data_IF_298109046246
#
_entry.id   IF_298109046246
#
_cell.length_a   1.000
_cell.length_b   1.000
_cell.length_c   1.000
_cell.angle_alpha   90.00
_cell.angle_beta   90.00
_cell.angle_gamma   90.00
#
_symmetry.space_group_name_H-M   'P 1'
#
loop_
_entity.id
_entity.type
_entity.pdbx_description
1 polymer ?
#
# COMPACT_ATOMS: atom_id res chain seq x y z
N UNK A 1 -5.72 16.68 -1.78
CA UNK A 1 -4.44 16.45 -1.64
C UNK A 1 -4.15 16.13 -0.33
N UNK A 2 -3.29 14.87 -0.02
CA UNK A 2 -2.80 14.68 1.05
C UNK A 2 -1.33 15.31 1.10
N UNK A 3 -0.62 15.49 2.48
CA UNK A 3 0.15 16.00 2.58
C UNK A 3 0.69 14.75 3.71
N UNK A 4 2.05 14.40 3.84
CA UNK A 4 2.62 13.79 4.78
C UNK A 4 4.14 14.14 4.37
N UNK A 5 5.03 14.30 6.10
CA UNK A 5 6.38 14.36 6.25
C UNK A 5 7.28 13.43 5.38
N UNK A 6 8.31 13.58 4.40
CA UNK A 6 9.43 12.70 4.81
C UNK A 6 9.93 12.38 5.47
N UNK A 7 9.84 11.44 6.06
CA UNK A 7 10.97 11.00 6.95
C UNK A 7 11.41 9.60 7.25
N UNK A 8 12.95 9.53 7.04
CA UNK A 8 12.59 7.73 7.41
C UNK A 8 12.97 7.87 8.95
N UNK A 9 12.81 8.50 9.89
CA UNK A 9 13.08 8.58 11.25
C UNK A 9 11.94 8.18 11.76
N UNK A 10 10.38 8.45 11.11
CA UNK A 10 9.24 8.66 11.37
C UNK A 10 8.11 7.82 10.83
N UNK A 11 8.35 6.70 10.88
CA UNK A 11 7.86 5.46 10.29
C UNK A 11 5.81 5.57 10.30
N UNK A 12 5.59 5.92 11.83
CA UNK A 12 4.40 5.89 12.04
C UNK A 12 3.37 7.67 11.86
N UNK A 13 3.90 8.18 10.49
CA UNK A 13 3.33 9.52 10.30
C UNK A 13 2.28 10.06 10.95
N UNK A 14 1.12 9.21 11.13
CA UNK A 14 -0.07 9.11 11.59
C UNK A 14 -0.18 9.81 12.99
N UNK A 15 0.31 8.95 13.88
CA UNK A 15 1.02 8.87 15.55
C UNK A 15 1.65 10.45 15.73
N UNK A 16 2.49 10.60 14.79
CA UNK A 16 2.90 11.91 14.32
C UNK A 16 2.34 13.49 14.59
N UNK A 17 1.22 13.01 13.49
CA UNK A 17 0.15 13.93 13.25
C UNK A 17 1.22 14.65 12.14
N UNK A 18 1.89 13.88 11.47
CA UNK A 18 2.76 14.46 10.29
C UNK A 18 2.34 14.02 8.96
N UNK A 19 0.68 14.00 8.80
CA UNK A 19 -0.26 13.66 8.28
C UNK A 19 -1.11 14.87 7.84
N UNK A 20 -1.52 15.04 6.90
CA UNK A 20 -3.09 15.72 6.49
C UNK A 20 -3.68 15.57 5.48
N UNK A 21 -4.92 15.14 5.39
CA UNK A 21 -5.44 14.62 4.41
C UNK A 21 -6.78 16.09 4.07
N UNK A 22 -7.21 15.64 2.97
CA UNK A 22 -8.64 16.30 1.90
C UNK A 22 -7.77 18.28 1.99
N UNK A 23 -6.58 18.30 1.87
CA UNK A 23 -5.97 19.70 1.18
C UNK A 23 -6.35 19.86 -0.27
N UNK A 24 -7.69 21.09 -0.18
CA UNK A 24 -8.34 21.59 -1.55
C UNK A 24 -8.09 22.44 -2.21
N UNK A 25 -6.83 23.54 -2.00
CA UNK A 25 -6.00 24.61 -1.88
C UNK A 25 -4.75 25.03 -1.71
N UNK A 26 -3.86 25.84 -2.57
CA UNK A 26 -3.09 26.20 -2.22
C UNK A 26 -2.78 27.03 -0.83
N UNK A 27 -3.73 27.66 0.03
CA UNK A 27 -2.95 28.49 1.02
C UNK A 27 -3.33 27.53 1.60
N UNK A 28 -4.25 26.22 2.24
CA UNK A 28 -4.49 25.62 3.01
C UNK A 28 -3.19 24.38 3.03
N UNK A 29 -2.57 24.11 1.41
CA UNK A 29 -1.44 23.36 1.04
C UNK A 29 -0.46 24.33 2.40
N UNK A 30 0.21 25.43 2.04
CA UNK A 30 1.02 25.79 2.41
C UNK A 30 0.93 25.67 4.60
N UNK A 31 -0.11 25.76 4.43
CA UNK A 31 -0.79 25.84 6.13
C UNK A 31 -0.56 24.64 6.54
N UNK A 32 -0.90 23.68 6.14
CA UNK A 32 -0.71 21.70 6.16
C UNK A 32 0.98 22.01 6.26
N UNK A 33 0.98 22.17 5.34
CA UNK A 33 2.96 21.67 4.89
C UNK A 33 3.57 22.27 6.34
N UNK A 34 3.36 23.17 6.57
CA UNK A 34 4.05 23.71 8.23
C UNK A 34 3.74 23.10 9.08
N UNK A 35 2.89 22.74 9.25
CA UNK A 35 2.02 21.98 10.83
C UNK A 35 2.64 20.16 10.54
N UNK A 36 2.56 20.09 9.75
CA UNK A 36 3.69 18.30 9.51
C UNK A 36 4.33 18.20 9.79
N UNK A 37 5.43 19.67 9.02
CA UNK A 37 6.58 19.50 9.90
C UNK A 37 6.99 19.73 11.26
N UNK A 38 5.96 21.15 11.50
CA UNK A 38 6.27 21.36 12.78
C UNK A 38 5.66 20.11 14.27
N UNK A 39 5.02 19.23 13.75
CA UNK A 39 4.67 18.11 14.44
C UNK A 39 5.60 16.86 14.95
N UNK A 40 6.45 16.78 13.21
CA UNK A 40 7.21 15.88 13.23
C UNK A 40 8.18 16.19 13.96
N UNK A 41 8.54 17.63 14.18
CA UNK A 41 10.01 18.01 14.92
C UNK A 41 9.81 17.87 16.64
N UNK A 42 8.19 18.33 16.78
CA UNK A 42 7.71 17.80 17.94
C UNK A 42 7.72 16.42 18.71
N UNK A 43 7.48 15.92 17.90
CA UNK A 43 7.38 14.22 18.35
C UNK A 43 8.46 13.86 18.00
N UNK A 44 9.86 14.19 17.37
CA UNK A 44 10.81 13.34 16.92
C UNK A 44 11.75 14.48 17.00
N UNK A 45 12.56 15.03 17.48
CA UNK A 45 12.90 16.32 17.61
C UNK A 45 14.37 16.26 16.75
N UNK A 46 15.26 15.11 16.82
CA UNK A 46 16.56 14.95 16.37
C UNK A 46 16.42 14.00 14.97
N UNK A 47 14.73 14.13 14.64
CA UNK A 47 14.26 13.24 13.12
C UNK A 47 15.16 13.65 12.10
N UNK A 48 15.81 12.87 11.30
CA UNK A 48 16.24 13.97 9.52
C UNK A 48 15.14 13.66 8.90
N UNK A 49 14.43 15.14 8.58
CA UNK A 49 13.38 15.53 7.61
C UNK A 49 13.81 15.71 6.25
N UNK A 50 13.75 15.01 5.38
CA UNK A 50 13.57 15.27 4.09
C UNK A 50 13.21 16.81 3.21
N UNK A 51 11.79 15.98 3.54
CA UNK A 51 10.58 17.47 2.65
C UNK A 51 9.29 16.90 3.41
N UNK A 52 8.24 17.59 2.63
CA UNK A 52 7.06 16.84 2.74
C UNK A 52 6.68 16.65 1.16
N UNK A 53 6.23 15.41 1.76
CA UNK A 53 5.08 14.78 0.24
C UNK A 53 4.00 15.01 0.25
N UNK A 54 3.80 15.10 -1.30
CA UNK A 54 2.29 16.08 -1.38
C UNK A 54 1.74 14.55 -2.90
N UNK A 55 0.37 14.23 -2.00
CA UNK A 55 -0.15 13.27 -3.74
C UNK A 55 -1.61 13.45 -3.86
N UNK A 56 -1.81 12.76 -4.73
CA UNK A 56 -3.12 13.21 -4.99
C UNK A 56 -3.73 11.88 -4.48
N UNK A 57 -5.05 12.79 -3.86
CA UNK A 57 -6.05 11.49 -2.94
C UNK A 57 -6.66 11.09 -3.83
N UNK A 58 -6.75 9.06 -4.16
CA UNK A 58 -7.45 8.05 -4.99
C UNK A 58 -8.89 8.24 -4.22
N UNK A 59 -9.91 7.94 -4.32
CA UNK A 59 -11.50 7.92 -4.14
C UNK A 59 -11.04 6.19 -4.81
N UNK A 60 -12.01 4.92 -3.61
CA UNK A 60 -12.16 3.87 -4.01
C UNK A 60 -12.19 2.97 -3.13
N UNK A 61 -11.58 2.30 -2.85
CA UNK A 61 -11.77 0.96 -1.86
C UNK A 61 -10.84 0.22 -1.73
N UNK A 62 -9.82 0.58 -0.35
CA UNK A 62 -8.40 0.04 -0.49
C UNK A 62 -8.72 -1.31 -0.34
N UNK A 63 -7.63 -2.09 -0.74
CA UNK A 63 -6.68 -3.60 -1.14
C UNK A 63 -5.55 -3.28 -0.43
N UNK A 64 -5.22 -4.83 0.13
CA UNK A 64 -3.59 -5.28 0.39
C UNK A 64 -3.71 -6.36 -0.44
N UNK A 65 -1.99 -5.81 -1.09
CA UNK A 65 -1.47 -7.33 -1.10
C UNK A 65 -0.24 -7.38 -1.02
N UNK A 66 0.57 -8.18 0.28
CA UNK A 66 1.44 -8.20 0.56
C UNK A 66 2.41 -9.75 0.12
N UNK A 67 4.00 -9.73 0.08
CA UNK A 67 4.45 -10.63 -0.76
C UNK A 67 5.92 -10.85 0.58
N UNK A 68 6.04 -12.28 0.88
CA UNK A 68 6.76 -12.37 2.01
C UNK A 68 7.40 -13.58 1.32
N UNK A 69 8.90 -13.87 1.16
CA UNK A 69 10.00 -14.71 0.34
C UNK A 69 9.95 -15.33 1.59
N UNK A 70 9.28 -16.91 1.94
CA UNK A 70 9.66 -17.85 2.61
C UNK A 70 10.43 -18.66 2.45
N UNK A 71 11.59 -18.95 2.84
CA UNK A 71 13.24 -19.47 3.11
C UNK A 71 12.50 -20.93 2.65
N UNK A 72 11.55 -21.53 2.85
CA UNK A 72 11.49 -23.30 2.89
C UNK A 72 10.31 -23.22 1.57
N UNK A 73 9.13 -22.35 1.95
CA UNK A 73 8.38 -22.63 0.53
C UNK A 73 8.25 -21.42 -0.44
N UNK A 74 8.91 -20.89 -0.77
CA UNK A 74 9.02 -19.62 -1.64
C UNK A 74 8.55 -18.11 -1.36
N UNK A 75 8.28 -17.37 -2.42
CA UNK A 75 7.17 -16.23 -1.97
C UNK A 75 6.04 -17.07 -2.25
N UNK A 76 5.30 -16.56 -0.58
CA UNK A 76 3.58 -16.25 -0.30
C UNK A 76 3.07 -15.01 -0.62
N UNK A 77 1.88 -15.06 -1.42
CA UNK A 77 1.38 -14.04 -1.72
C UNK A 77 0.51 -13.78 -0.69
N UNK A 78 -0.17 -12.80 0.03
CA UNK A 78 -1.54 -12.23 1.08
C UNK A 78 -1.74 -11.19 0.21
N UNK A 79 -3.64 -11.60 -0.08
CA UNK A 79 -4.57 -10.71 -0.04
C UNK A 79 -5.92 -10.33 0.82
N UNK A 80 -5.91 -8.92 1.01
CA UNK A 80 -7.10 -8.71 1.85
C UNK A 80 -7.81 -7.11 1.37
N UNK A 81 -8.51 -6.80 2.17
CA UNK A 81 -8.88 -5.57 2.23
C UNK A 81 -8.67 -4.97 2.94
N UNK A 82 -8.05 -3.47 2.44
CA UNK A 82 -7.36 -2.31 3.54
C UNK A 82 -7.93 -2.03 4.53
N UNK A 83 -7.30 -1.10 5.35
CA UNK A 83 -7.60 -0.44 6.63
C UNK A 83 -7.80 -1.62 7.92
N UNK A 84 -9.35 -0.96 8.14
CA UNK A 84 -9.88 -1.46 9.77
C UNK A 84 -10.06 -3.51 8.97
N UNK A 85 -10.25 -3.70 8.03
CA UNK A 85 -10.85 -4.98 7.42
C UNK A 85 -9.50 -5.79 7.53
N UNK A 86 -8.49 -5.70 6.93
CA UNK A 86 -6.77 -6.21 7.31
C UNK A 86 -6.40 -6.36 8.63
N UNK A 87 -6.74 -4.79 9.55
CA UNK A 87 -6.34 -4.82 10.97
C UNK A 87 -6.76 -5.30 12.06
N UNK A 88 -7.63 -5.23 11.97
CA UNK A 88 -8.84 -5.71 13.63
C UNK A 88 -9.15 -7.07 12.85
N UNK A 89 -9.89 -7.28 11.22
CA UNK A 89 -10.42 -8.94 10.80
C UNK A 89 -9.89 -9.60 11.02
N UNK A 90 -8.20 -9.23 10.54
CA UNK A 90 -7.33 -10.46 9.81
C UNK A 90 -7.73 -11.18 8.81
N UNK A 91 -8.87 -10.26 7.86
CA UNK A 91 -9.69 -11.02 6.82
C UNK A 91 -8.90 -11.21 5.42
N UNK A 92 -8.30 -11.91 5.42
CA UNK A 92 -6.70 -11.72 4.65
C UNK A 92 -6.55 -13.53 3.95
N UNK A 93 -6.43 -13.66 2.58
CA UNK A 93 -6.08 -15.23 2.23
C UNK A 93 -4.67 -15.25 1.78
N UNK A 94 -4.15 -16.27 1.14
CA UNK A 94 -2.48 -16.70 0.87
C UNK A 94 -2.53 -17.79 -0.32
N UNK A 95 -1.85 -17.02 -0.98
CA UNK A 95 -1.45 -18.43 -2.33
C UNK A 95 0.57 -18.51 -2.46
N UNK A 96 0.25 -19.56 -2.75
CA UNK A 96 1.90 -19.69 -3.07
C UNK A 96 2.19 -18.75 -4.22
N UNK A 97 3.42 -18.35 -4.52
CA UNK A 97 3.52 -17.86 -5.66
C UNK A 97 4.38 -18.90 -6.96
N UNK A 98 4.63 -18.83 -8.37
CA UNK A 98 3.14 -18.20 -8.90
C UNK A 98 1.85 -18.65 -9.04
N UNK A 99 0.57 -17.98 -9.31
CA UNK A 99 -0.42 -18.22 -9.86
C UNK A 99 -1.18 -17.73 -10.76
N UNK A 100 -2.37 -18.18 -11.29
CA UNK A 100 -2.79 -17.57 -12.79
C UNK A 100 -3.74 -16.54 -11.71
N UNK A 101 -4.56 -16.31 -12.95
CA UNK A 101 -5.34 -15.17 -12.98
C UNK A 101 -6.88 -15.80 -12.43
N UNK A 102 -7.26 -16.48 -12.64
CA UNK A 102 -8.09 -18.26 -11.99
C UNK A 102 -7.81 -18.03 -10.51
N UNK A 103 -7.08 -18.42 -10.32
CA UNK A 103 -6.61 -18.50 -8.74
C UNK A 103 -6.59 -17.22 -7.88
N UNK A 104 -6.19 -16.18 -9.07
CA UNK A 104 -6.51 -14.94 -7.82
C UNK A 104 -7.84 -14.76 -7.70
N UNK A 105 -8.36 -14.82 -8.79
CA UNK A 105 -10.01 -14.38 -8.37
C UNK A 105 -10.23 -15.32 -7.67
N UNK A 106 -10.74 -16.64 -7.32
CA UNK A 106 -10.97 -17.51 -6.04
C UNK A 106 -10.40 -16.78 -5.07
N UNK A 107 -9.08 -16.48 -4.62
CA UNK A 107 -8.36 -16.05 -3.72
C UNK A 107 -9.23 -14.23 -3.31
N UNK A 108 -9.71 -13.91 -4.21
CA UNK A 108 -10.37 -12.70 -4.07
C UNK A 108 -11.95 -12.81 -2.88
N UNK A 109 -12.62 -14.26 -4.19
CA UNK A 109 -13.85 -14.46 -3.28
C UNK A 109 -13.69 -15.37 -2.09
N UNK A 110 -12.61 -15.40 -1.60
CA UNK A 110 -12.62 -16.31 -0.21
C UNK A 110 -12.63 -15.91 1.11
N UNK A 111 -12.03 -13.93 0.76
CA UNK A 111 -11.98 -13.46 1.99
C UNK A 111 -13.73 -12.96 2.32
N UNK A 112 -13.94 -12.91 3.87
CA UNK A 112 -15.20 -12.78 3.89
C UNK A 112 -16.18 -11.18 3.64
N UNK A 113 -15.14 -10.18 3.68
CA UNK A 113 -15.53 -8.86 2.98
C UNK A 113 -15.75 -9.37 1.08
N UNK A 114 -15.47 -10.14 0.63
CA UNK A 114 -15.94 -10.27 -0.85
C UNK A 114 -16.69 -9.67 -1.26
N UNK A 115 -18.26 -9.65 -0.77
CA UNK A 115 -19.25 -8.90 -1.63
C UNK A 115 -19.13 -7.25 -1.27
N UNK A 116 -18.10 -6.74 -0.51
CA UNK A 116 -17.75 -5.47 -0.81
C UNK A 116 -16.95 -4.98 -2.23
N UNK A 117 -16.74 -6.20 -2.71
CA UNK A 117 -15.74 -5.66 -4.33
C UNK A 117 -17.02 -6.44 -5.07
N UNK A 118 -17.80 -7.29 -4.61
CA UNK A 118 -18.59 -7.82 -6.09
C UNK A 118 -20.18 -6.83 -6.20
N UNK A 119 -20.13 -6.05 -5.09
CA UNK A 119 -21.48 -5.26 -4.80
C UNK A 119 -22.39 -5.27 -3.99
N UNK A 120 -22.81 -4.82 -2.91
CA UNK A 120 -23.18 -4.77 -1.50
C UNK A 120 -24.52 -3.82 -1.68
N UNK A 121 -25.40 -3.97 -1.10
CA UNK A 121 -26.78 -3.33 -0.65
C UNK A 121 -26.75 -2.06 -1.80
N UNK A 122 -26.89 -2.72 -3.37
CA UNK A 122 -26.89 -1.52 -3.75
C UNK A 122 -25.69 -0.89 -4.68
N UNK A 123 -24.34 -1.29 -4.16
CA UNK A 123 -23.23 -0.53 -4.85
C UNK A 123 -22.81 -1.23 -6.13
N UNK A 124 -22.46 -0.42 -6.85
CA UNK A 124 -21.79 -0.84 -8.31
C UNK A 124 -20.03 -2.03 -7.98
N UNK A 125 -20.24 -3.19 -8.55
CA UNK A 125 -19.16 -3.99 -8.57
C UNK A 125 -18.09 -3.48 -8.84
N UNK A 126 -16.65 -3.55 -8.22
CA UNK A 126 -15.56 -3.38 -8.30
C UNK A 126 -14.62 -3.87 -9.47
N UNK A 127 -13.83 -3.53 -9.74
CA UNK A 127 -12.73 -3.88 -11.48
C UNK A 127 -12.39 -4.95 -10.28
N UNK A 128 -12.95 -6.39 -10.37
CA UNK A 128 -12.34 -7.36 -9.71
C UNK A 128 -11.42 -7.98 -10.24
N UNK A 129 -12.10 -8.01 -12.14
CA UNK A 129 -10.99 -8.60 -12.72
C UNK A 129 -9.54 -8.18 -13.33
N UNK A 130 -9.65 -6.77 -13.49
CA UNK A 130 -8.21 -5.73 -12.92
C UNK A 130 -7.18 -6.32 -11.80
N UNK A 131 -7.91 -6.69 -10.54
CA UNK A 131 -7.49 -7.04 -9.38
C UNK A 131 -7.23 -8.41 -9.00
N UNK A 132 -8.05 -9.34 -9.98
CA UNK A 132 -6.88 -10.49 -10.20
C UNK A 132 -5.80 -10.46 -11.54
N UNK A 133 -6.14 -9.67 -12.26
CA UNK A 133 -5.07 -9.77 -13.32
C UNK A 133 -3.53 -8.92 -12.37
N UNK A 134 -3.74 -8.10 -11.34
CA UNK A 134 -2.92 -7.21 -10.52
C UNK A 134 -2.35 -8.42 -9.91
N UNK A 135 -2.86 -8.98 -9.14
CA UNK A 135 -2.45 -9.93 -8.08
C UNK A 135 -1.94 -11.33 -8.54
N UNK A 136 -2.38 -11.41 -9.65
CA UNK A 136 -1.51 -12.45 -10.83
C UNK A 136 0.11 -12.23 -11.22
N UNK A 137 -0.07 -10.90 -11.43
CA UNK A 137 1.17 -10.54 -11.90
C UNK A 137 2.39 -10.24 -11.20
N UNK A 138 1.32 -9.55 -9.60
CA UNK A 138 2.86 -10.04 -8.37
C UNK A 138 3.36 -11.13 -7.80
N UNK A 139 2.66 -12.22 -8.05
CA UNK A 139 3.02 -13.24 -7.97
C UNK A 139 3.88 -14.20 -9.06
N UNK A 140 3.84 -13.45 -9.90
CA UNK A 140 4.49 -14.01 -11.20
C UNK A 140 5.79 -13.22 -10.90
N UNK A 141 6.02 -11.59 -10.53
CA UNK A 141 7.29 -10.88 -9.75
C UNK A 141 7.91 -11.72 -8.95
N UNK A 142 7.37 -11.77 -8.13
CA UNK A 142 7.57 -12.62 -7.24
C UNK A 142 8.26 -13.86 -7.32
N UNK A 143 7.45 -14.64 -8.18
CA UNK A 143 8.51 -15.87 -8.52
C UNK A 143 9.99 -15.21 -8.92
N UNK A 144 9.69 -14.88 -10.21
CA UNK A 144 10.76 -14.70 -10.88
C UNK A 144 11.66 -13.53 -10.14
N UNK A 145 11.79 -13.41 -9.10
CA UNK A 145 12.81 -12.37 -8.15
C UNK A 145 13.12 -12.77 -7.16
N UNK A 146 12.79 -13.63 -6.94
CA UNK A 146 12.78 -14.57 -5.54
C UNK A 146 14.21 -14.51 -4.48
N UNK A 147 15.18 -14.37 -5.55
CA UNK A 147 16.75 -14.49 -4.98
C UNK A 147 16.62 -12.97 -4.58
N UNK A 148 16.21 -11.49 -5.15
CA UNK A 148 15.99 -10.72 -5.25
C UNK A 148 15.15 -9.65 -4.47
N UNK A 149 13.62 -10.45 -4.14
CA UNK A 149 12.52 -9.74 -3.62
C UNK A 149 12.75 -10.35 -2.49
N UNK A 150 12.60 -9.94 -0.87
CA UNK A 150 12.24 -10.40 0.59
C UNK A 150 11.13 -10.21 0.69
N UNK A 151 10.18 -8.91 0.41
CA UNK A 151 9.03 -8.42 0.76
C UNK A 151 8.47 -7.55 -0.20
N UNK A 152 7.24 -7.66 -0.32
CA UNK A 152 6.40 -6.29 -1.31
C UNK A 152 5.18 -6.19 -0.28
N UNK A 153 4.96 -4.92 0.07
CA UNK A 153 3.92 -4.11 0.74
C UNK A 153 2.87 -3.59 -0.67
N UNK A 154 1.70 -3.82 -0.77
CA UNK A 154 0.77 -3.00 -1.29
C UNK A 154 -0.33 -2.68 -0.64
N UNK A 155 -0.70 -1.65 -0.46
CA UNK A 155 -1.85 -0.93 0.07
C UNK A 155 -1.55 -0.25 1.63
N UNK A 156 -0.05 -0.22 2.22
CA UNK A 156 -0.11 0.41 3.06
C UNK A 156 0.09 1.97 3.24
N UNK A 157 0.02 2.58 4.08
CA UNK A 157 -0.12 3.87 4.26
C UNK A 157 1.32 4.37 3.48
N UNK A 158 2.20 3.75 4.08
CA UNK A 158 3.44 3.86 3.53
C UNK A 158 4.28 2.77 2.58
N UNK A 159 3.50 2.34 1.90
CA UNK A 159 3.82 1.36 1.11
C UNK A 159 4.32 1.89 -0.60
N UNK A 160 5.08 0.83 -0.86
CA UNK A 160 5.40 1.62 -2.76
C UNK A 160 4.22 1.71 -3.54
N UNK A 161 3.05 0.75 -3.55
CA UNK A 161 2.08 0.92 -4.16
C UNK A 161 0.76 0.74 -3.56
N UNK A 162 0.04 1.74 -4.22
CA UNK A 162 -1.48 1.49 -3.62
C UNK A 162 -2.24 1.17 -4.19
N UNK A 163 -3.11 0.02 -4.64
CA UNK A 163 -4.10 -0.37 -5.38
C UNK A 163 -5.81 0.01 -4.79
N UNK A 164 -5.88 1.12 -5.46
CA UNK A 164 -7.36 1.82 -5.52
C UNK A 164 -8.43 1.49 -6.58
N UNK A 165 -9.16 0.63 -6.08
CA UNK A 165 -10.50 0.60 -7.54
C UNK A 165 -11.48 1.27 -7.58
N UNK A 166 -11.07 1.91 -8.59
CA UNK A 166 -12.55 2.68 -8.81
C UNK A 166 -13.80 1.99 -9.52
N UNK A 167 -14.96 2.52 -9.70
CA UNK A 167 -16.25 1.65 -10.16
C UNK A 167 -16.21 2.05 -11.56
N UNK A 168 -15.84 3.29 -12.30
CA UNK A 168 -16.33 4.07 -13.60
C UNK A 168 -15.64 4.35 -14.68
N UNK A 169 -13.54 3.54 -14.32
CA UNK A 169 -12.79 3.35 -15.45
C UNK A 169 -11.36 3.08 -15.22
N UNK A 170 -10.93 2.18 -16.04
CA UNK A 170 -9.94 1.03 -15.98
C UNK A 170 -8.51 2.06 -15.86
N UNK A 171 -8.55 2.91 -14.85
CA UNK A 171 -6.91 2.99 -14.13
C UNK A 171 -6.62 2.44 -12.75
N UNK A 172 -6.08 1.53 -12.80
CA UNK A 172 -5.34 1.09 -11.87
C UNK A 172 -4.23 1.86 -11.45
N UNK A 173 -4.23 2.40 -10.60
CA UNK A 173 -3.40 3.79 -10.26
C UNK A 173 -1.99 3.08 -9.33
N UNK A 174 -1.62 2.70 -10.13
CA UNK A 174 0.08 1.73 -9.37
C UNK A 174 1.11 3.00 -9.23
N UNK A 175 0.78 3.58 -7.67
CA UNK A 175 1.73 4.74 -7.21
C UNK A 175 3.09 3.70 -6.60
N UNK A 176 4.24 4.11 -7.71
CA UNK A 176 5.24 3.92 -7.27
C UNK A 176 6.33 4.64 -6.13
N UNK A 177 6.01 4.69 -5.09
CA UNK A 177 7.04 5.44 -4.44
C UNK A 177 8.74 3.85 -3.55
N UNK A 178 9.52 4.78 -4.39
CA UNK A 178 11.03 4.13 -4.41
C UNK A 178 11.25 3.94 -3.20
N UNK A 179 11.27 3.24 -2.15
CA UNK A 179 12.01 3.26 -1.21
C UNK A 179 13.48 3.25 -0.98
N UNK A 180 14.15 4.28 -0.55
CA UNK A 180 16.04 3.87 -0.88
C UNK A 180 16.15 3.39 0.41
N UNK A 181 16.05 1.96 0.30
CA UNK A 181 17.12 1.08 1.13
C UNK A 181 18.55 1.50 1.18
N UNK A 182 19.40 2.26 1.98
CA UNK A 182 20.95 2.81 1.87
C UNK A 182 21.32 1.05 1.97
N UNK A 183 21.91 0.90 0.60
CA UNK A 183 22.99 -0.33 0.19
C UNK A 183 23.81 -0.13 1.65
N UNK A 184 24.34 -0.72 2.84
CA UNK A 184 25.25 -1.01 3.59
C UNK A 184 26.01 -1.43 2.73
N UNK A 185 27.16 -1.18 2.21
CA UNK A 185 28.47 -1.59 1.67
C UNK A 185 29.07 -1.87 3.11
N UNK A 186 29.14 -2.99 3.33
CA UNK A 186 30.07 -3.83 4.14
C UNK A 186 31.31 -3.18 3.88
N UNK A 187 31.99 -2.82 4.81
CA UNK A 187 33.66 -2.76 4.35
C UNK A 187 33.68 -3.82 5.59
N UNK A 188 34.34 -4.87 4.83
CA UNK A 188 35.10 -5.97 5.66
C UNK A 188 36.87 -5.51 5.70
N UNK A 189 37.34 -4.84 6.75
CA UNK A 189 38.97 -4.71 6.95
C UNK A 189 39.50 -6.04 7.65
#
# INVERSE_FOLDING_TARGET
>A
LAIKIDSPDIPHKTEAGAVRLNVQNLAALKTAAAEVVANAQRYQPDAHVNGVLVAEMAVGTEVIIGVVNDKFFGPVVMFGLGGVFAELLKDVTYRFAPFDVETAREMIGEIKAAPLLTGYRGSAPLAVEALAVALSRVSLLAADHADRIAEIDVGKPNALLLVVLDCADFETILCFEPTRRGVETGHDD
#
